data_IF_584913578219
#
_entry.id   IF_584913578219
#
_cell.length_a   1.000
_cell.length_b   1.000
_cell.length_c   1.000
_cell.angle_alpha   90.00
_cell.angle_beta   90.00
_cell.angle_gamma   90.00
#
_symmetry.space_group_name_H-M   'P 1'
#
loop_
_entity.id
_entity.type
_entity.pdbx_description
1 polymer ?
#
# COMPACT_ATOMS: atom_id res chain seq x y z
N UNK A 1 -16.72 -1.10 2.80
CA UNK A 1 -16.15 -2.49 2.31
C UNK A 1 -14.50 -2.75 3.24
N UNK A 2 -14.87 -3.56 4.10
CA UNK A 2 -13.69 -3.47 5.32
C UNK A 2 -13.17 -4.60 4.61
N UNK A 3 -11.65 -4.41 5.04
CA UNK A 3 -10.45 -5.32 4.45
C UNK A 3 -10.40 -6.39 6.15
N UNK A 4 -10.38 -7.55 5.17
CA UNK A 4 -10.37 -8.85 5.86
C UNK A 4 -9.27 -8.91 6.39
N UNK A 5 -9.13 -9.62 7.09
CA UNK A 5 -7.62 -10.37 8.14
C UNK A 5 -6.77 -11.11 6.77
N UNK A 6 -7.39 -11.94 5.71
CA UNK A 6 -6.77 -12.67 5.36
C UNK A 6 -6.27 -11.57 4.29
N UNK A 7 -6.77 -10.17 3.90
CA UNK A 7 -6.27 -9.65 2.65
C UNK A 7 -4.80 -9.58 3.20
N UNK A 8 -4.49 -8.43 4.14
CA UNK A 8 -3.52 -8.27 4.74
C UNK A 8 -2.30 -9.39 5.03
N UNK A 9 -2.86 -10.55 5.31
CA UNK A 9 -2.42 -11.73 5.13
C UNK A 9 -1.81 -12.29 3.38
N UNK A 10 -2.20 -12.00 2.79
CA UNK A 10 -2.07 -11.80 1.06
C UNK A 10 -0.87 -10.80 0.61
N UNK A 11 -1.02 -9.93 1.53
CA UNK A 11 0.28 -9.03 1.26
C UNK A 11 1.30 -9.66 1.43
N UNK A 12 1.62 -9.94 2.90
CA UNK A 12 2.60 -10.52 3.77
C UNK A 12 3.40 -11.66 3.07
N UNK A 13 2.47 -12.31 2.52
CA UNK A 13 2.57 -13.18 1.44
C UNK A 13 3.66 -13.01 0.30
N UNK A 14 2.82 -12.22 -0.35
CA UNK A 14 3.55 -11.15 -1.98
C UNK A 14 4.66 -10.97 -1.62
N UNK A 15 5.14 -10.49 -0.51
CA UNK A 15 6.34 -9.98 0.26
C UNK A 15 7.16 -11.18 0.58
N UNK A 16 6.56 -12.25 0.80
CA UNK A 16 7.56 -13.26 1.94
C UNK A 16 8.29 -12.85 3.08
N UNK A 17 7.13 -11.87 3.42
CA UNK A 17 7.34 -11.57 5.11
C UNK A 17 6.21 -12.62 6.02
N UNK A 18 6.94 -13.06 7.34
CA UNK A 18 6.47 -13.95 8.33
C UNK A 18 5.38 -13.36 8.45
N UNK A 19 3.98 -14.01 8.92
CA UNK A 19 2.82 -13.79 9.61
C UNK A 19 3.02 -13.95 11.13
N UNK A 20 2.59 -12.66 11.83
CA UNK A 20 2.27 -12.26 12.82
C UNK A 20 1.11 -13.01 13.57
N UNK A 21 1.09 -14.10 14.77
CA UNK A 21 -0.06 -14.61 15.29
C UNK A 21 -0.92 -13.47 15.81
N UNK A 22 -0.77 -11.88 15.68
CA UNK A 22 -2.03 -10.85 16.24
C UNK A 22 -2.76 -10.32 14.75
N UNK A 23 -3.57 -10.26 15.07
CA UNK A 23 -4.61 -9.58 13.98
C UNK A 23 -4.40 -8.10 13.77
N UNK A 24 -4.25 -7.19 14.67
CA UNK A 24 -3.54 -5.79 15.01
C UNK A 24 -2.15 -6.00 14.26
N UNK A 25 -1.09 -6.96 15.02
CA UNK A 25 0.21 -7.28 13.87
C UNK A 25 0.23 -7.46 12.84
N UNK A 26 -0.91 -8.53 12.19
CA UNK A 26 -0.68 -8.45 10.38
C UNK A 26 -1.21 -7.71 9.95
N UNK A 27 -2.14 -6.33 10.14
CA UNK A 27 -2.76 -5.38 9.35
C UNK A 27 -1.52 -4.10 9.49
N UNK A 28 -0.62 -3.86 10.95
CA UNK A 28 0.10 -2.96 11.20
C UNK A 28 1.48 -2.89 10.22
N UNK A 29 1.65 -4.56 10.25
CA UNK A 29 3.19 -5.13 9.94
C UNK A 29 2.58 -5.21 7.81
N UNK A 30 1.88 -5.65 7.19
CA UNK A 30 1.23 -5.23 6.01
C UNK A 30 0.96 -3.97 5.42
N UNK A 31 0.12 -2.56 6.68
CA UNK A 31 0.45 -1.03 6.37
C UNK A 31 1.92 -0.53 6.03
N UNK A 32 3.05 -1.21 7.33
CA UNK A 32 4.30 -0.92 6.61
C UNK A 32 4.66 -0.80 5.91
N UNK A 33 4.57 -2.22 5.36
CA UNK A 33 5.62 -2.63 4.17
C UNK A 33 4.96 -2.07 3.32
N UNK A 34 3.49 -1.83 2.63
CA UNK A 34 2.99 -0.98 1.62
C UNK A 34 3.59 0.48 1.83
N UNK A 35 3.76 1.34 2.97
CA UNK A 35 3.43 2.52 3.17
C UNK A 35 5.31 2.46 2.80
N UNK A 36 6.15 1.53 2.78
CA UNK A 36 7.91 1.80 2.71
C UNK A 36 8.01 1.72 1.37
N UNK A 37 7.33 0.79 0.53
CA UNK A 37 7.33 0.34 -0.57
C UNK A 37 6.71 1.86 -1.62
N UNK A 38 5.93 2.55 -1.40
CA UNK A 38 4.72 3.75 -1.86
C UNK A 38 6.11 4.62 -1.86
N UNK A 39 6.53 5.24 -0.78
CA UNK A 39 7.72 6.27 -0.16
C UNK A 39 8.76 5.87 -0.72
N UNK A 40 9.64 4.35 -1.46
CA UNK A 40 10.64 4.21 -2.06
C UNK A 40 10.72 4.78 -3.28
N UNK A 41 9.13 4.02 -3.97
CA UNK A 41 9.18 4.68 -5.02
C UNK A 41 8.98 5.77 -5.29
N UNK A 42 7.86 6.77 -4.87
CA UNK A 42 8.17 8.41 -4.51
C UNK A 42 9.41 9.07 -4.58
N UNK A 43 10.33 8.32 -3.65
CA UNK A 43 11.83 9.02 -3.68
C UNK A 43 12.65 8.92 -4.59
N UNK A 44 12.00 7.27 -5.61
CA UNK A 44 12.79 6.92 -6.74
C UNK A 44 12.38 7.84 -7.95
N UNK A 45 11.17 7.81 -8.05
CA UNK A 45 10.49 8.46 -9.45
C UNK A 45 10.79 10.05 -9.14
N UNK A 46 10.61 10.67 -7.95
CA UNK A 46 11.29 12.04 -7.94
C UNK A 46 12.19 12.58 -6.95
N UNK A 47 13.72 12.18 -7.25
CA UNK A 47 14.50 12.58 -6.56
C UNK A 47 14.56 13.77 -5.77
N UNK A 48 13.83 14.72 -7.07
CA UNK A 48 13.88 16.06 -6.54
C UNK A 48 13.14 17.01 -6.36
N UNK A 49 11.89 16.15 -5.59
CA UNK A 49 10.43 16.45 -5.00
C UNK A 49 9.84 17.57 -5.86
N UNK A 50 10.01 18.06 -7.10
CA UNK A 50 9.36 18.62 -8.47
C UNK A 50 8.12 18.27 -8.69
N UNK A 51 8.13 16.99 -8.75
CA UNK A 51 6.45 16.65 -9.28
C UNK A 51 6.16 15.53 -8.52
N UNK A 52 5.64 15.59 -7.03
CA UNK A 52 5.43 15.12 -6.48
C UNK A 52 3.93 14.33 -6.74
N UNK A 53 3.15 15.19 -6.94
CA UNK A 53 1.75 14.44 -7.28
C UNK A 53 1.74 13.35 -8.49
N UNK A 54 2.87 13.44 -9.78
CA UNK A 54 3.34 12.60 -10.36
C UNK A 54 3.84 11.00 -9.87
N UNK A 55 4.29 11.16 -9.05
CA UNK A 55 5.15 10.18 -8.25
C UNK A 55 4.15 9.65 -7.93
N UNK A 56 3.44 9.90 -7.18
CA UNK A 56 2.55 9.86 -6.56
C UNK A 56 1.38 8.67 -7.33
N UNK A 57 0.69 9.37 -8.29
CA UNK A 57 0.40 8.58 -9.12
C UNK A 57 0.49 6.74 -9.77
N UNK A 58 2.12 7.60 -10.20
CA UNK A 58 2.83 6.21 -11.05
C UNK A 58 3.07 5.49 -9.62
N UNK A 59 3.36 5.48 -8.79
CA UNK A 59 3.01 4.45 -7.56
C UNK A 59 2.13 4.13 -7.20
N UNK A 60 1.38 4.45 -6.89
CA UNK A 60 -0.08 3.94 -6.56
C UNK A 60 -0.73 3.32 -7.37
N UNK A 61 -0.51 3.36 -8.58
CA UNK A 61 -0.81 2.44 -9.68
C UNK A 61 -0.01 1.02 -9.85
N UNK A 62 1.42 1.35 -9.14
CA UNK A 62 2.01 -0.32 -9.42
C UNK A 62 1.95 -0.45 -8.09
N UNK A 63 2.05 -0.11 -7.07
CA UNK A 63 2.11 -0.94 -5.76
C UNK A 63 0.24 -1.53 -5.14
N UNK A 64 -0.48 -0.63 -5.49
CA UNK A 64 -1.94 -0.98 -4.88
C UNK A 64 -2.76 -1.16 -6.37
N UNK A 65 -3.13 -0.20 -7.49
CA UNK A 65 -3.76 -0.68 -8.63
C UNK A 65 -3.90 -1.73 -9.01
N UNK A 66 -2.34 -2.00 -9.45
CA UNK A 66 -2.47 -3.02 -10.50
C UNK A 66 -2.66 -4.82 -9.18
N UNK A 67 -2.73 -4.66 -8.11
CA UNK A 67 -3.24 -5.25 -7.09
C UNK A 67 -4.30 -5.56 -6.49
N UNK A 68 -5.47 -4.53 -7.29
CA UNK A 68 -7.03 -4.26 -6.82
C UNK A 68 -6.87 -4.06 -5.65
N UNK A 69 -6.23 -2.59 -5.27
CA UNK A 69 -6.07 -2.33 -4.15
C UNK A 69 -6.51 -0.64 -4.46
N UNK A 70 -7.19 0.14 -3.89
CA UNK A 70 -7.00 1.37 -3.59
C UNK A 70 -6.25 1.66 -2.92
N UNK A 71 -5.50 2.99 -2.96
CA UNK A 71 -4.65 3.59 -1.93
C UNK A 71 -5.73 5.02 -1.20
N UNK A 72 -5.73 4.55 0.49
CA UNK A 72 -6.23 6.14 1.09
C UNK A 72 -4.86 6.60 1.58
N UNK A 73 -5.43 7.47 2.91
CA UNK A 73 -4.56 8.29 3.08
C UNK A 73 -2.92 7.62 3.92
N UNK A 74 -1.40 8.25 3.09
CA UNK A 74 -0.81 7.75 3.59
C UNK A 74 -0.04 9.09 4.05
N UNK A 75 1.19 8.76 5.24
CA UNK A 75 2.65 9.95 5.15
C UNK A 75 3.67 8.96 4.98
N UNK A 76 4.55 9.53 4.60
CA UNK A 76 6.32 9.24 4.23
C UNK A 76 7.31 9.73 4.97
N UNK A 77 6.81 10.87 5.59
CA UNK A 77 7.88 12.03 6.33
C UNK A 77 7.19 11.12 8.02
N UNK A 78 7.84 11.15 8.70
CA UNK A 78 7.91 10.51 10.40
C UNK A 78 7.28 9.64 10.32
N UNK A 79 5.99 9.50 11.23
CA UNK A 79 5.29 8.22 10.97
C UNK A 79 4.68 7.82 9.74
N UNK A 80 5.48 6.56 9.28
CA UNK A 80 5.29 6.05 7.90
C UNK A 80 4.13 5.20 8.22
N UNK A 81 3.10 5.34 7.28
CA UNK A 81 1.86 4.60 7.38
C UNK A 81 1.15 4.76 5.75
N UNK A 82 0.28 3.48 5.78
CA UNK A 82 -0.51 3.91 4.52
C UNK A 82 -1.80 2.97 5.09
N UNK A 83 -3.20 3.74 4.65
CA UNK A 83 -4.44 3.19 4.75
C UNK A 83 -4.90 2.91 3.00
N UNK A 84 -5.41 1.35 2.75
CA UNK A 84 -5.81 1.01 1.28
C UNK A 84 -7.03 0.43 1.96
N UNK A 85 -7.66 -0.03 0.83
CA UNK A 85 -8.77 -0.96 1.01
C UNK A 85 -8.79 -1.70 -0.91
N UNK A 86 -9.91 -2.69 -1.03
CA UNK A 86 -10.13 -3.41 -1.69
C UNK A 86 -10.53 -2.37 -2.97
N UNK A 87 -9.85 -2.66 -4.59
CA UNK A 87 -11.03 -1.21 -5.40
C UNK A 87 -12.04 -2.24 -5.57
N UNK A 88 -13.09 -1.53 -5.99
CA UNK A 88 -14.42 -1.81 -6.87
C UNK A 88 -14.40 -1.83 -7.53
N UNK A 89 -13.92 -3.44 -7.99
CA UNK A 89 -14.32 -3.61 -9.77
C UNK A 89 -15.35 -3.31 -9.72
N UNK A 90 -16.20 -2.12 -10.16
CA UNK A 90 -16.74 -2.04 -11.26
C UNK A 90 -16.88 -3.03 -12.12
N UNK A 91 -17.87 -4.18 -11.78
CA UNK A 91 -18.10 -5.44 -12.95
C UNK A 91 -18.56 -4.40 -14.10
N UNK A 92 -17.57 -3.64 -15.15
CA UNK A 92 -18.31 -3.18 -16.09
C UNK A 92 -18.97 -4.65 -17.20
N UNK A 93 -20.15 -4.55 -17.10
CA UNK A 93 -20.75 -5.94 -18.27
C UNK A 93 -20.71 -5.21 -19.32
#
# INVERSE_FOLDING_TARGET
MNMQNNDYIQILNYYNLPIPKSKKLIQAEAEKILSLKLCKCIKKVDATAKNEPKAIGICTKTIFNRKGLTRGKFKCKEKRYVKFNKTRKLRKH
#
